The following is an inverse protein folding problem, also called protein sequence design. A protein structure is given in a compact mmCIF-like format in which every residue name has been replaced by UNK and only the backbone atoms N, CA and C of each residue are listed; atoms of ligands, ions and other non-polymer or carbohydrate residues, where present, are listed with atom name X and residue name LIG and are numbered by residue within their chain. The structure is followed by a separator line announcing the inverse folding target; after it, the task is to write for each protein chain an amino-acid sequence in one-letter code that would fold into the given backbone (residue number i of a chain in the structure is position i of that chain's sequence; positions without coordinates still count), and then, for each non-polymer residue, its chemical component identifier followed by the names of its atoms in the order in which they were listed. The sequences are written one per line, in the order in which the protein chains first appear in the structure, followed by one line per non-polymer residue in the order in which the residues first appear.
data_IF_512406074227
#
_entry.id   IF_512406074227
#
_cell.length_a   1.000
_cell.length_b   1.000
_cell.length_c   1.000
_cell.angle_alpha   90.00
_cell.angle_beta   90.00
_cell.angle_gamma   90.00
#
_symmetry.space_group_name_H-M   'P 1'
#
loop_
_entity.id
_entity.type
_entity.pdbx_description
1 polymer ?
#
# COMPACT_ATOMS: atom_id res chain seq x y z
N UNK A 1 -60.84 12.46 -16.01
CA UNK A 1 -59.78 12.77 -15.78
C UNK A 1 -58.68 11.66 -16.16
N UNK A 2 -57.86 11.69 -17.02
CA UNK A 2 -56.96 10.40 -17.17
C UNK A 2 -55.25 11.00 -16.60
N UNK A 3 -54.95 11.78 -15.95
CA UNK A 3 -53.71 12.05 -15.72
C UNK A 3 -53.19 12.02 -14.64
N UNK A 4 -52.57 10.38 -14.13
CA UNK A 4 -52.46 10.11 -12.46
C UNK A 4 -51.00 8.88 -12.95
N UNK A 5 -51.01 7.59 -13.44
CA UNK A 5 -50.20 6.64 -13.45
C UNK A 5 -48.91 7.62 -14.41
N UNK A 6 -48.87 7.84 -15.69
CA UNK A 6 -47.80 7.85 -16.60
C UNK A 6 -46.67 8.55 -16.00
N UNK A 7 -46.84 9.56 -14.81
CA UNK A 7 -46.13 10.37 -14.65
C UNK A 7 -45.05 9.84 -13.45
N UNK A 8 -45.72 9.00 -13.01
CA UNK A 8 -45.01 8.31 -11.37
C UNK A 8 -43.99 7.20 -12.17
N UNK A 9 -44.75 6.29 -13.25
CA UNK A 9 -43.63 5.16 -13.36
C UNK A 9 -42.63 6.06 -14.64
N UNK A 10 -42.64 7.21 -15.23
CA UNK A 10 -41.69 7.41 -15.74
C UNK A 10 -40.50 8.17 -14.80
N UNK A 11 -41.22 8.86 -13.68
CA UNK A 11 -40.44 9.18 -12.15
C UNK A 11 -39.72 7.94 -12.43
N UNK A 12 -39.93 7.07 -11.47
CA UNK A 12 -39.27 5.86 -10.64
C UNK A 12 -38.44 5.42 -11.91
N UNK A 13 -38.94 4.98 -12.97
CA UNK A 13 -38.01 4.55 -14.25
C UNK A 13 -36.70 5.34 -14.12
N UNK A 14 -36.92 6.87 -14.75
CA UNK A 14 -35.77 8.02 -13.90
C UNK A 14 -35.08 7.66 -12.76
N UNK A 15 -35.34 7.59 -11.99
CA UNK A 15 -34.65 7.44 -10.60
C UNK A 15 -33.85 6.11 -10.54
N UNK A 16 -34.70 5.08 -11.36
CA UNK A 16 -34.29 3.42 -11.13
C UNK A 16 -32.74 3.73 -12.70
N UNK A 17 -32.82 4.14 -13.37
CA UNK A 17 -31.93 4.80 -14.26
C UNK A 17 -30.73 5.40 -13.88
N UNK A 18 -31.05 6.13 -13.36
CA UNK A 18 -29.86 7.20 -12.22
C UNK A 18 -29.57 6.66 -11.59
N UNK A 19 -30.16 5.64 -10.84
CA UNK A 19 -29.47 4.59 -9.61
C UNK A 19 -28.83 3.93 -10.30
N UNK A 20 -28.85 3.35 -11.62
CA UNK A 20 -27.90 2.19 -12.49
C UNK A 20 -27.49 2.81 -12.80
N UNK A 21 -27.02 3.85 -13.21
CA UNK A 21 -25.90 4.64 -13.98
C UNK A 21 -24.64 5.05 -12.75
N UNK A 22 -25.16 5.17 -11.04
CA UNK A 22 -24.35 5.71 -10.36
C UNK A 22 -23.95 4.45 -10.31
N UNK A 23 -24.07 3.32 -9.90
CA UNK A 23 -23.02 2.29 -9.91
C UNK A 23 -22.64 1.99 -10.81
N UNK A 24 -21.72 2.54 -11.20
CA UNK A 24 -20.18 2.42 -11.72
C UNK A 24 -19.66 2.07 -10.83
N UNK A 25 -19.68 0.84 -10.31
CA UNK A 25 -18.37 0.00 -9.69
C UNK A 25 -17.26 0.04 -10.11
N UNK A 26 -16.68 0.30 -8.99
CA UNK A 26 -14.68 0.53 -10.05
C UNK A 26 -14.57 -1.23 -10.34
N UNK A 27 -14.94 -2.18 -11.11
CA UNK A 27 -14.87 -3.06 -10.93
C UNK A 27 -13.15 -3.88 -11.62
N UNK A 28 -12.55 -2.66 -11.74
CA UNK A 28 -11.15 -3.21 -11.65
C UNK A 28 -10.08 -2.47 -10.91
N UNK A 29 -10.82 -1.65 -9.72
CA UNK A 29 -9.52 -1.47 -8.43
C UNK A 29 -9.51 -2.80 -7.43
N UNK A 30 -8.64 -2.94 -6.86
CA UNK A 30 -7.99 -3.57 -5.95
C UNK A 30 -7.36 -2.93 -4.76
N UNK A 31 -7.90 -3.27 -3.33
CA UNK A 31 -7.37 -2.37 -2.08
C UNK A 31 -6.02 -3.04 -1.97
N UNK A 32 -5.28 -2.27 -1.38
CA UNK A 32 -3.98 -2.53 -1.14
C UNK A 32 -3.84 -1.84 -0.17
N UNK A 33 -3.48 -2.79 1.24
CA UNK A 33 -3.31 -2.26 2.81
C UNK A 33 -1.46 -2.16 2.96
N UNK A 34 -1.28 -1.14 3.67
CA UNK A 34 0.22 -1.17 3.75
C UNK A 34 0.75 -1.08 5.15
N UNK A 35 1.17 -1.96 6.00
CA UNK A 35 1.66 -1.41 7.35
C UNK A 35 3.13 -1.08 7.11
N UNK A 36 3.43 0.00 7.68
CA UNK A 36 5.04 0.28 7.70
C UNK A 36 5.11 0.20 9.49
N UNK A 37 6.53 -0.46 9.36
CA UNK A 37 7.13 -0.19 11.24
C UNK A 37 8.39 0.01 11.14
N UNK A 38 8.40 1.57 11.91
CA UNK A 38 9.65 2.48 12.30
C UNK A 38 10.23 1.56 13.48
N UNK A 39 11.87 1.50 12.85
CA UNK A 39 12.77 1.00 13.45
C UNK A 39 12.74 1.27 15.19
N UNK A 40 13.32 1.04 16.12
CA UNK A 40 13.35 1.44 17.80
C UNK A 40 15.19 2.28 17.56
N UNK A 41 15.40 2.33 16.61
CA UNK A 41 16.72 3.13 16.85
C UNK A 41 16.54 4.48 17.46
N UNK A 42 17.67 4.56 17.95
CA UNK A 42 17.78 6.33 18.29
C UNK A 42 17.95 7.26 16.93
N UNK A 43 16.72 7.96 17.10
CA UNK A 43 16.51 8.89 15.78
C UNK A 43 16.12 8.02 14.65
N UNK A 44 15.63 7.01 14.85
CA UNK A 44 15.22 6.20 13.45
C UNK A 44 13.51 6.66 13.11
N UNK A 45 12.80 7.69 13.51
CA UNK A 45 11.97 8.27 13.07
C UNK A 45 12.08 9.61 12.15
N UNK A 46 10.87 9.97 11.22
CA UNK A 46 11.72 11.14 10.07
C UNK A 46 9.81 11.82 10.00
N UNK A 47 9.99 12.98 9.54
CA UNK A 47 9.44 14.19 9.17
C UNK A 47 9.26 14.34 7.61
N UNK A 48 10.14 13.13 6.56
CA UNK A 48 9.85 13.04 4.97
C UNK A 48 9.00 12.27 4.93
N UNK A 49 8.82 12.75 3.50
CA UNK A 49 7.75 11.78 2.68
C UNK A 49 8.38 10.79 2.29
N UNK A 50 7.23 9.74 2.41
CA UNK A 50 7.63 8.31 2.35
C UNK A 50 6.80 7.72 1.13
N UNK A 51 7.38 7.52 0.04
CA UNK A 51 6.55 6.51 -1.18
C UNK A 51 6.92 5.21 -1.39
N UNK A 52 6.21 4.32 -1.79
CA UNK A 52 6.57 3.14 -2.66
C UNK A 52 6.42 2.80 -3.74
N UNK A 53 7.19 1.70 -4.40
CA UNK A 53 6.83 1.44 -5.65
C UNK A 53 6.71 -0.23 -4.92
N UNK A 54 5.64 -0.81 -5.41
CA UNK A 54 5.12 -2.52 -5.19
C UNK A 54 5.15 -3.26 -6.80
N UNK A 55 5.87 -4.37 -7.27
CA UNK A 55 6.22 -4.99 -8.38
C UNK A 55 5.67 -6.29 -7.87
N UNK A 56 5.05 -7.33 -9.17
CA UNK A 56 4.78 -8.33 -9.29
C UNK A 56 5.62 -8.82 -10.10
N UNK A 57 5.82 -10.50 -9.98
CA UNK A 57 6.48 -11.28 -10.64
C UNK A 57 7.27 -10.90 -11.87
N UNK A 58 5.76 -10.48 -12.94
CA UNK A 58 6.55 -9.74 -14.78
C UNK A 58 6.92 -8.40 -14.21
N UNK A 59 7.09 -7.59 -13.69
CA UNK A 59 7.20 -6.35 -13.33
C UNK A 59 6.29 -5.12 -13.72
N UNK A 60 4.72 -5.83 -13.45
CA UNK A 60 3.92 -4.73 -13.29
C UNK A 60 3.22 -4.42 -11.77
N UNK A 61 3.33 -3.46 -11.61
CA UNK A 61 2.93 -2.79 -10.03
C UNK A 61 2.19 -1.14 -9.99
N UNK A 62 2.20 -0.84 -8.83
CA UNK A 62 1.27 0.29 -8.52
C UNK A 62 2.71 1.26 -7.83
N UNK A 63 2.38 2.80 -8.07
CA UNK A 63 3.74 3.19 -7.47
C UNK A 63 3.09 4.51 -6.61
N UNK A 64 2.90 4.90 -5.43
CA UNK A 64 2.56 5.75 -4.59
C UNK A 64 3.67 6.40 -3.88
N UNK A 65 3.67 7.87 -4.06
CA UNK A 65 4.56 8.75 -4.15
C UNK A 65 4.37 9.64 -2.37
N UNK A 66 3.35 9.34 -1.89
CA UNK A 66 3.21 9.97 -0.63
C UNK A 66 1.96 8.70 0.29
N UNK A 67 2.89 8.43 1.25
CA UNK A 67 1.88 7.17 1.63
C UNK A 67 0.57 7.73 2.46
N UNK A 68 1.33 9.02 3.12
CA UNK A 68 0.09 9.74 4.22
C UNK A 68 -1.37 10.20 3.54
N UNK A 69 -0.54 10.51 2.07
CA UNK A 69 -1.99 11.66 1.40
C UNK A 69 -2.81 10.67 0.47
N UNK A 70 -2.30 9.15 0.32
CA UNK A 70 -2.32 8.23 -0.43
C UNK A 70 -3.78 7.50 0.60
N UNK A 71 -3.59 7.60 1.67
CA UNK A 71 -4.49 6.62 2.73
C UNK A 71 -4.01 6.32 3.85
N UNK A 72 -3.63 7.52 4.53
CA UNK A 72 -3.30 7.20 6.03
C UNK A 72 -4.52 7.02 6.93
N UNK A 73 -4.19 6.14 7.56
CA UNK A 73 -5.44 5.52 8.37
C UNK A 73 -5.58 6.04 10.06
N UNK A 74 -4.96 6.28 10.50
CA UNK A 74 -4.11 6.78 11.75
C UNK A 74 -4.77 7.72 12.37
N UNK A 75 -5.49 8.87 11.48
CA UNK A 75 -6.14 10.00 12.10
C UNK A 75 -5.68 11.04 11.44
N UNK A 76 -6.23 12.37 11.65
CA UNK A 76 -5.47 13.58 10.72
C UNK A 76 -4.31 14.28 11.61
N UNK A 77 -4.35 14.27 12.77
CA UNK A 77 -3.26 14.67 14.10
C UNK A 77 -2.12 13.72 13.81
N UNK A 78 -2.14 11.63 13.75
CA UNK A 78 -1.00 11.51 14.00
C UNK A 78 -0.08 11.68 12.96
N UNK A 79 0.85 11.52 14.08
CA UNK A 79 2.53 11.59 13.22
C UNK A 79 2.92 10.72 12.98
N UNK A 80 2.98 10.56 11.45
CA UNK A 80 3.52 9.12 10.79
C UNK A 80 5.17 9.11 10.64
N UNK A 81 5.64 7.92 10.63
CA UNK A 81 6.79 7.47 10.81
C UNK A 81 7.78 7.60 12.03
N UNK A 82 6.95 7.58 12.45
CA UNK A 82 7.68 7.63 14.19
C UNK A 82 8.43 6.48 14.75
N UNK A 83 9.77 6.98 15.75
CA UNK A 83 10.53 5.80 16.25
C UNK A 83 9.34 4.95 16.94
N UNK A 84 10.00 3.52 16.12
CA UNK A 84 8.93 2.22 17.08
C UNK A 84 7.44 2.13 16.59
N UNK A 85 7.20 3.39 15.63
CA UNK A 85 5.71 3.33 15.72
C UNK A 85 5.31 2.10 14.68
N UNK A 86 4.75 1.20 14.50
CA UNK A 86 3.58 0.44 12.96
C UNK A 86 2.51 1.41 12.37
N UNK A 87 2.23 2.17 11.30
CA UNK A 87 1.82 2.96 10.64
C UNK A 87 1.25 1.93 9.56
N UNK A 88 -0.34 2.59 9.70
CA UNK A 88 -1.01 1.86 8.49
C UNK A 88 -1.58 2.87 7.24
N UNK A 89 -1.77 2.26 6.21
CA UNK A 89 -1.98 3.19 4.87
C UNK A 89 -3.33 2.36 4.15
N UNK A 90 -4.15 2.84 3.74
CA UNK A 90 -4.93 2.11 2.80
C UNK A 90 -5.49 2.88 1.48
N UNK A 91 -5.02 2.36 0.21
CA UNK A 91 -5.72 3.02 -0.81
C UNK A 91 -6.12 2.13 -2.28
N UNK A 92 -6.65 2.21 -2.74
CA UNK A 92 -6.94 1.66 -4.16
C UNK A 92 -5.58 1.82 -5.46
N UNK A 93 -5.95 0.91 -6.52
CA UNK A 93 -4.99 0.83 -7.33
C UNK A 93 -5.09 -0.24 -8.25
N UNK A 94 -4.44 -0.47 -9.30
CA UNK A 94 -5.04 -1.15 -10.21
C UNK A 94 -5.35 -2.82 -9.70
N UNK A 95 -6.55 -3.24 -10.35
CA UNK A 95 -6.62 -5.12 -10.32
C UNK A 95 -5.85 -5.55 -11.08
N UNK A 96 -5.55 -7.04 -11.01
CA UNK A 96 -4.71 -7.52 -12.30
C UNK A 96 -3.17 -7.31 -12.12
N UNK A 97 -2.70 -7.55 -10.78
CA UNK A 97 -1.08 -8.18 -10.70
C UNK A 97 -1.32 -9.26 -10.17
N UNK A 98 -0.33 -9.83 -10.52
CA UNK A 98 -0.13 -11.63 -10.09
C UNK A 98 0.38 -11.71 -8.77
N UNK A 99 -0.78 -11.88 -8.22
CA UNK A 99 0.01 -11.82 -6.54
C UNK A 99 1.28 -13.41 -6.26
N UNK A 100 1.78 -13.22 -5.73
CA UNK A 100 2.28 -12.40 -4.37
C UNK A 100 3.11 -10.71 -4.76
N UNK A 101 2.68 -9.57 -5.03
CA UNK A 101 3.80 -8.45 -4.87
C UNK A 101 5.13 -8.97 -3.97
N UNK A 102 6.47 -9.31 -5.11
CA UNK A 102 7.64 -9.37 -4.76
C UNK A 102 8.57 -8.82 -4.49
N UNK A 103 8.56 -7.83 -4.53
CA UNK A 103 9.52 -6.33 -5.37
C UNK A 103 8.73 -5.22 -4.63
N UNK A 104 9.92 -4.47 -3.76
CA UNK A 104 9.19 -3.39 -2.88
C UNK A 104 10.57 -2.45 -3.48
N UNK A 105 10.13 -1.66 -3.76
CA UNK A 105 11.24 0.27 -3.38
C UNK A 105 10.57 1.22 -3.00
N UNK A 106 11.35 1.29 -1.40
CA UNK A 106 11.13 2.05 -0.71
C UNK A 106 11.93 3.60 -1.05
N UNK A 107 10.88 4.50 -1.02
CA UNK A 107 11.76 6.13 -0.82
C UNK A 107 11.33 7.02 0.17
N UNK A 108 12.23 7.70 0.14
CA UNK A 108 12.13 8.86 1.27
C UNK A 108 12.56 10.58 0.48
N UNK A 109 11.84 11.48 0.69
CA UNK A 109 12.48 13.06 -0.13
C UNK A 109 13.14 13.78 0.43
N UNK A 110 13.36 13.02 1.88
CA UNK A 110 14.66 13.03 2.86
C UNK A 110 14.45 14.67 3.20
N UNK A 111 13.38 15.35 2.76
CA UNK A 111 12.87 16.96 3.41
C UNK A 111 12.72 17.01 5.01
N UNK A 112 12.65 17.94 5.26
CA UNK A 112 12.66 18.43 6.83
C UNK A 112 13.63 18.55 7.93
N UNK A 113 13.65 18.88 9.11
CA UNK A 113 14.68 18.43 10.10
C UNK A 113 14.03 17.09 10.05
N UNK A 114 15.35 15.90 11.22
CA UNK A 114 15.19 15.37 11.23
C UNK A 114 14.76 13.72 9.94
N UNK A 115 15.20 14.34 8.97
CA UNK A 115 15.27 13.59 7.60
C UNK A 115 15.51 11.94 7.42
N UNK A 116 16.59 11.70 7.89
CA UNK A 116 17.04 10.68 8.30
C UNK A 116 15.98 9.38 8.98
N UNK A 117 15.52 8.59 8.22
CA UNK A 117 14.51 7.66 8.55
C UNK A 117 15.22 6.31 8.57
N UNK A 118 14.78 5.08 9.62
CA UNK A 118 15.23 3.64 9.93
C UNK A 118 13.61 2.93 9.88
N UNK A 119 13.34 2.06 8.71
CA UNK A 119 12.62 1.42 8.40
C UNK A 119 13.19 0.02 9.01
N UNK A 120 11.96 -0.76 9.32
CA UNK A 120 12.27 -2.22 9.88
C UNK A 120 11.84 -3.01 8.82
N UNK A 121 10.82 -3.05 8.76
CA UNK A 121 9.54 -3.65 7.61
C UNK A 121 8.41 -2.84 6.72
N UNK A 122 8.12 -3.23 5.88
CA UNK A 122 6.94 -3.17 5.40
C UNK A 122 5.68 -4.32 4.84
N UNK A 123 4.79 -4.33 5.13
CA UNK A 123 3.87 -5.52 5.16
C UNK A 123 2.56 -4.92 3.77
N UNK A 124 2.80 -6.05 3.04
CA UNK A 124 1.77 -5.25 2.17
C UNK A 124 0.14 -6.20 1.55
N UNK A 125 -0.90 -6.07 1.92
CA UNK A 125 -1.83 -7.21 1.69
C UNK A 125 -3.10 -6.23 0.36
N UNK A 126 -2.79 -7.00 -0.33
CA UNK A 126 -3.70 -6.99 -1.27
C UNK A 126 -5.04 -7.95 -1.53
N UNK A 127 -6.14 -6.86 -2.02
CA UNK A 127 -7.58 -7.43 -1.95
C UNK A 127 -8.04 -6.93 -2.94
N UNK A 128 -9.01 -7.62 -3.16
CA UNK A 128 -10.05 -7.68 -4.87
C UNK A 128 -10.93 -8.74 -4.90
N UNK A 129 -12.09 -7.73 -5.51
CA UNK A 129 -13.28 -8.73 -6.38
C UNK A 129 -12.79 -9.88 -6.88
N UNK A 130 -13.10 -10.97 -6.52
CA UNK A 130 -12.73 -12.36 -7.12
C UNK A 130 -11.52 -12.79 -7.45
N UNK A 131 -10.34 -11.79 -6.61
CA UNK A 131 -8.49 -11.83 -6.92
C UNK A 131 -8.83 -12.52 -4.95
N UNK A 132 -7.93 -13.69 -4.80
CA UNK A 132 -7.42 -14.21 -3.52
C UNK A 132 -6.39 -13.07 -3.21
N UNK A 133 -6.51 -13.23 -1.77
CA UNK A 133 -5.55 -12.16 -0.67
C UNK A 133 -4.45 -12.43 -0.75
N UNK A 134 -3.47 -11.61 -1.02
CA UNK A 134 -2.08 -12.03 -0.88
C UNK A 134 -1.64 -10.96 0.13
N UNK A 135 -0.44 -11.42 1.08
CA UNK A 135 0.27 -10.75 1.82
C UNK A 135 1.87 -11.36 1.57
N UNK A 136 2.30 -10.02 1.86
CA UNK A 136 4.16 -9.78 1.59
C UNK A 136 4.46 -9.06 2.47
N UNK A 137 5.82 -9.69 3.23
CA UNK A 137 6.21 -8.92 3.98
C UNK A 137 7.83 -8.93 3.94
N UNK A 138 8.29 -7.70 4.13
CA UNK A 138 9.39 -7.21 3.47
C UNK A 138 10.49 -6.95 4.86
N UNK A 139 11.28 -7.63 5.02
CA UNK A 139 12.19 -7.05 5.96
C UNK A 139 13.25 -6.00 5.06
N UNK A 140 13.30 -4.79 5.57
CA UNK A 140 13.83 -3.40 4.88
C UNK A 140 15.28 -3.49 5.54
N UNK A 141 15.17 -2.88 7.19
CA UNK A 141 16.21 -2.46 8.15
C UNK A 141 17.37 -1.97 7.74
N UNK A 142 16.87 -1.07 7.03
CA UNK A 142 18.17 0.18 6.18
C UNK A 142 17.52 1.43 6.84
N UNK A 143 18.37 2.31 7.20
CA UNK A 143 18.49 3.66 7.51
C UNK A 143 18.07 4.37 5.41
N UNK A 144 16.86 5.23 5.43
CA UNK A 144 17.00 6.08 4.40
C UNK A 144 17.22 7.07 5.06
N UNK A 145 18.83 7.57 4.74
CA UNK A 145 19.44 8.74 5.39
C UNK A 145 20.46 9.06 4.39
N UNK A 146 20.68 10.42 4.08
CA UNK A 146 21.93 10.97 3.73
C UNK A 146 22.94 11.09 4.80
N UNK A 147 23.13 10.94 5.81
CA UNK A 147 23.79 11.25 6.58
C UNK A 147 23.92 9.75 7.84
N UNK A 148 23.52 8.67 7.58
CA UNK A 148 23.64 7.32 7.65
C UNK A 148 23.97 6.42 6.77
N UNK A 149 24.58 5.18 7.12
CA UNK A 149 24.91 4.30 5.89
C UNK A 149 23.68 3.49 5.96
N UNK A 150 23.36 3.20 4.55
CA UNK A 150 23.81 2.78 3.11
C UNK A 150 23.77 4.46 2.34
N UNK A 151 23.81 5.31 3.14
CA UNK A 151 23.93 7.23 2.61
C UNK A 151 22.84 7.18 1.21
N UNK A 152 21.86 6.35 1.11
CA UNK A 152 20.63 6.69 0.34
C UNK A 152 19.88 7.03 0.67
N UNK A 153 18.46 7.26 0.24
CA UNK A 153 17.20 7.97 0.49
C UNK A 153 15.56 6.67 0.35
N UNK A 154 16.74 5.56 -0.15
CA UNK A 154 15.86 4.85 -0.79
C UNK A 154 16.08 3.52 -0.76
N UNK A 155 15.51 1.92 -0.77
CA UNK A 155 15.61 0.75 -0.04
C UNK A 155 15.28 -0.21 -1.07
N UNK A 156 15.60 -1.00 -1.85
CA UNK A 156 15.25 -1.68 -2.90
C UNK A 156 15.27 -3.24 -2.15
N UNK A 157 13.96 -3.89 -2.18
CA UNK A 157 13.59 -5.51 -1.80
C UNK A 157 13.24 -6.01 -2.91
N UNK A 158 13.63 -6.81 -3.51
CA UNK A 158 13.51 -7.72 -4.76
C UNK A 158 13.53 -9.43 -4.46
N UNK A 159 12.48 -10.25 -4.27
CA UNK A 159 12.15 -11.59 -4.00
C UNK A 159 11.73 -11.87 -5.31
N UNK A 160 11.42 -11.82 -6.15
CA UNK A 160 10.25 -12.47 -7.45
C UNK A 160 11.31 -13.33 -8.08
N UNK A 161 12.68 -13.48 -8.10
CA UNK A 161 13.62 -14.86 -8.44
C UNK A 161 12.90 -16.32 -7.31
N UNK A 162 12.45 -15.78 -5.76
CA UNK A 162 12.80 -16.63 -5.07
C UNK A 162 11.69 -17.38 -4.62
N UNK A 163 10.43 -16.81 -5.88
CA UNK A 163 8.75 -17.92 -5.67
C UNK A 163 8.91 -18.70 -5.37
N UNK A 164 8.25 -20.00 -5.21
CA UNK A 164 8.69 -21.45 -5.52
C UNK A 164 7.66 -21.69 -6.39
N UNK A 165 8.04 -22.25 -6.61
CA UNK A 165 6.85 -22.81 -8.36
C UNK A 165 5.38 -23.15 -7.39
N UNK A 166 4.50 -23.01 -7.41
CA UNK A 166 3.31 -22.86 -6.74
C UNK A 166 3.30 -21.79 -5.56
N UNK A 167 2.83 -20.58 -5.57
CA UNK A 167 2.65 -19.61 -4.64
C UNK A 167 1.63 -20.01 -4.09
N UNK A 168 1.27 -20.49 -2.31
CA UNK A 168 0.14 -20.57 -1.75
C UNK A 168 -0.62 -19.29 -1.21
N UNK A 169 -1.93 -18.79 -1.97
CA UNK A 169 -2.28 -17.55 -1.44
C UNK A 169 -2.65 -17.36 0.25
N UNK A 170 -2.38 -18.40 0.84
CA UNK A 170 -3.34 -18.84 1.92
C UNK A 170 -1.81 -18.71 3.39
N UNK A 171 -0.53 -18.19 2.66
CA UNK A 171 0.59 -18.41 3.15
C UNK A 171 1.52 -16.56 2.63
N UNK A 172 1.26 -15.75 4.03
CA UNK A 172 2.32 -14.71 3.89
C UNK A 172 3.76 -14.78 3.07
N UNK A 173 4.40 -14.36 1.44
CA UNK A 173 5.64 -14.25 1.32
C UNK A 173 6.34 -13.45 2.23
N UNK A 174 7.16 -13.85 2.67
CA UNK A 174 7.94 -13.07 3.64
C UNK A 174 9.54 -12.87 2.99
N UNK A 175 10.15 -11.69 2.65
CA UNK A 175 11.27 -10.98 1.56
C UNK A 175 12.61 -10.55 2.56
N UNK A 176 13.48 -11.05 2.73
CA UNK A 176 14.60 -10.22 3.41
C UNK A 176 14.83 -11.05 4.74
N UNK A 177 16.02 -10.62 5.12
CA UNK A 177 16.66 -11.17 6.09
C UNK A 177 15.61 -11.37 7.69
N UNK A 178 14.99 -12.53 8.35
CA UNK A 178 14.29 -12.47 9.05
C UNK A 178 15.46 -12.51 10.61
N UNK A 179 16.32 -13.23 10.80
CA UNK A 179 16.90 -13.22 11.60
C UNK A 179 18.29 -12.24 12.57
N UNK A 180 17.69 -10.62 12.22
CA UNK A 180 18.16 -9.95 13.20
C UNK A 180 17.14 -8.97 13.87
N UNK A 181 16.92 -9.95 14.93
CA UNK A 181 16.38 -9.64 15.76
C UNK A 181 16.98 -10.13 17.23
N UNK A 182 18.00 -9.44 18.06
CA UNK A 182 18.48 -9.49 19.21
C UNK A 182 19.08 -8.26 19.53
#
# INVERSE_FOLDING_TARGET
MCISDQVSAALILVFLAVVAASVRGDENECVYTVYVRTGSMIKGGTDSKIGISLQDASGKGIVVSDLESWGGLMGSEHDYFERGALDVFSGRGPCGLSPPLCKLNLTSDGAGAHHGWYCEYVEVTTTGPHVPCSQTLFYVRQWLATDAPPYQLYASVDGCAELPGGYDHNRRLVIGDSSASM
#
